data_IF_601662936638
#
_entry.id   IF_601662936638
#
_cell.length_a   1.000
_cell.length_b   1.000
_cell.length_c   1.000
_cell.angle_alpha   90.00
_cell.angle_beta   90.00
_cell.angle_gamma   90.00
#
_symmetry.space_group_name_H-M   'P 1'
#
loop_
_entity.id
_entity.type
_entity.pdbx_description
1 polymer ?
#
# COMPACT_ATOMS: atom_id res chain seq x y z
N UNK A 1 2.44 -16.48 20.06
CA UNK A 1 1.52 -15.44 20.34
C UNK A 1 1.84 -15.23 18.99
N UNK A 2 0.90 -14.37 18.45
CA UNK A 2 0.83 -13.13 17.19
C UNK A 2 1.82 -11.90 17.87
N UNK A 3 2.66 -11.54 17.07
CA UNK A 3 3.42 -10.28 17.81
C UNK A 3 2.48 -9.05 17.27
N UNK A 4 2.50 -7.25 17.49
CA UNK A 4 1.67 -6.67 17.32
C UNK A 4 2.18 -6.14 15.62
N UNK A 5 3.61 -6.45 15.53
CA UNK A 5 4.07 -6.48 13.78
C UNK A 5 3.31 -7.28 13.49
N UNK A 6 3.48 -8.75 13.90
CA UNK A 6 2.89 -9.69 13.24
C UNK A 6 0.93 -8.97 12.56
N UNK A 7 0.33 -8.52 13.56
CA UNK A 7 -1.21 -8.46 13.59
C UNK A 7 -1.32 -7.03 12.39
N UNK A 8 -0.22 -6.11 12.59
CA UNK A 8 -0.19 -4.95 11.79
C UNK A 8 0.05 -5.40 10.03
N UNK A 9 1.10 -6.02 10.06
CA UNK A 9 1.22 -6.58 8.40
C UNK A 9 0.43 -7.52 7.90
N UNK A 10 -0.58 -8.03 9.08
CA UNK A 10 -1.53 -8.93 8.38
C UNK A 10 -2.88 -8.04 8.00
N UNK A 11 -2.99 -7.14 8.91
CA UNK A 11 -3.96 -5.71 8.81
C UNK A 11 -3.86 -5.04 6.96
N UNK A 12 -2.81 -4.81 7.33
CA UNK A 12 -1.81 -4.20 5.49
C UNK A 12 -2.11 -4.79 4.49
N UNK A 13 -1.79 -6.53 4.61
CA UNK A 13 -2.19 -7.05 3.69
C UNK A 13 -3.50 -7.24 3.30
N UNK A 14 -4.38 -7.13 4.35
CA UNK A 14 -5.89 -6.91 3.98
C UNK A 14 -6.31 -6.38 3.66
N UNK A 15 -5.74 -4.97 3.93
CA UNK A 15 -6.02 -3.59 3.15
C UNK A 15 -5.73 -3.45 1.37
N UNK A 16 -4.54 -4.45 1.47
CA UNK A 16 -3.71 -4.69 0.05
C UNK A 16 -4.82 -5.31 -1.15
N UNK A 17 -5.42 -6.44 -0.06
CA UNK A 17 -6.48 -7.61 -1.16
C UNK A 17 -7.77 -6.68 -1.26
N UNK A 18 -8.35 -5.44 -0.53
CA UNK A 18 -9.06 -4.80 -0.72
C UNK A 18 -9.64 -3.86 -1.65
N UNK A 19 -7.52 -3.50 -1.61
CA UNK A 19 -7.91 -2.59 -2.87
C UNK A 19 -7.39 -3.33 -4.27
N UNK A 20 -6.95 -4.70 -4.71
CA UNK A 20 -7.21 -5.26 -5.33
C UNK A 20 -8.12 -5.56 -5.80
N UNK A 21 -9.40 -5.66 -4.77
CA UNK A 21 -10.97 -5.88 -4.76
C UNK A 21 -11.62 -4.92 -5.25
N UNK A 22 -11.68 -3.69 -5.22
CA UNK A 22 -12.20 -2.84 -5.75
C UNK A 22 -11.69 -2.25 -7.03
N UNK A 23 -9.99 -2.69 -7.91
CA UNK A 23 -9.77 -2.50 -8.84
C UNK A 23 -10.42 -3.01 -10.00
N UNK A 24 -10.95 -4.39 -9.36
CA UNK A 24 -12.25 -4.86 -10.07
C UNK A 24 -13.56 -4.32 -10.50
N UNK A 25 -13.67 -3.89 -9.43
CA UNK A 25 -14.97 -3.16 -9.36
C UNK A 25 -14.99 -1.69 -9.79
N UNK A 26 -14.24 -0.93 -10.14
CA UNK A 26 -13.91 0.61 -9.88
C UNK A 26 -12.64 1.08 -11.19
N UNK A 27 -12.54 0.27 -12.36
CA UNK A 27 -12.04 0.37 -13.70
C UNK A 27 -11.20 1.94 -13.63
N UNK A 28 -11.96 2.62 -13.74
CA UNK A 28 -11.03 4.59 -13.99
C UNK A 28 -10.35 4.20 -13.42
N UNK A 29 -10.31 4.22 -11.65
CA UNK A 29 -9.15 4.09 -10.78
C UNK A 29 -7.80 2.82 -10.58
N UNK A 30 -8.54 2.49 -11.31
CA UNK A 30 -7.61 1.05 -11.17
C UNK A 30 -6.09 0.79 -10.83
N UNK A 31 -5.48 2.20 -11.84
CA UNK A 31 -3.89 2.71 -11.18
C UNK A 31 -3.89 2.92 -10.03
N UNK A 32 -3.98 3.85 -9.31
CA UNK A 32 -4.45 4.19 -8.22
C UNK A 32 -4.76 3.18 -7.36
N UNK A 33 -5.70 2.42 -7.51
CA UNK A 33 -6.03 1.49 -6.56
C UNK A 33 -4.83 0.26 -6.58
N UNK A 34 -4.24 0.10 -7.61
CA UNK A 34 -3.29 -1.05 -7.47
C UNK A 34 -1.70 -0.42 -6.94
N UNK A 35 -1.48 1.01 -6.99
CA UNK A 35 -0.57 1.59 -5.83
C UNK A 35 -0.78 1.22 -4.74
N UNK A 36 -2.13 1.54 -4.01
CA UNK A 36 -2.47 1.72 -2.66
C UNK A 36 -2.08 -0.04 -2.20
N UNK A 37 -2.40 -1.05 -3.19
CA UNK A 37 -2.12 -2.19 -2.64
C UNK A 37 -0.73 -2.64 -2.70
N UNK A 38 0.03 -2.30 -3.29
CA UNK A 38 1.38 -2.77 -3.39
C UNK A 38 2.23 -1.68 -2.58
N UNK A 39 1.62 -0.30 -2.23
CA UNK A 39 2.18 0.54 -1.22
C UNK A 39 1.75 -0.46 0.49
N UNK A 40 0.80 -0.57 0.75
CA UNK A 40 0.13 -1.83 1.59
C UNK A 40 0.91 -3.31 1.53
N UNK A 41 1.30 -3.65 0.33
CA UNK A 41 2.28 -4.79 0.57
C UNK A 41 3.41 -4.60 1.27
N UNK A 42 4.18 -3.24 0.70
CA UNK A 42 5.28 -3.10 0.79
C UNK A 42 5.39 -2.63 2.59
N UNK A 43 4.93 -1.79 3.08
CA UNK A 43 4.75 -1.41 4.50
C UNK A 43 4.33 -2.97 5.24
N UNK A 44 3.63 -3.71 4.98
CA UNK A 44 3.57 -4.97 5.86
C UNK A 44 4.96 -5.73 5.85
N UNK A 45 5.74 -6.22 4.67
CA UNK A 45 7.10 -6.29 4.58
C UNK A 45 7.90 -5.49 5.30
N UNK A 46 7.95 -4.27 5.84
CA UNK A 46 8.70 -3.79 6.23
C UNK A 46 8.57 -3.70 8.00
N UNK A 47 7.00 -3.47 8.09
CA UNK A 47 6.47 -3.74 9.32
C UNK A 47 7.22 -5.41 10.28
N UNK A 48 7.14 -6.22 9.60
CA UNK A 48 7.10 -7.73 9.65
C UNK A 48 8.68 -7.85 9.86
N UNK A 49 9.43 -7.54 9.04
CA UNK A 49 10.75 -7.51 8.75
C UNK A 49 12.11 -7.11 9.98
N UNK A 50 11.46 -5.58 10.20
CA UNK A 50 11.96 -4.68 10.84
C UNK A 50 10.94 -3.57 11.26
N UNK A 51 10.35 -3.90 12.10
CA UNK A 51 9.23 -2.77 12.75
C UNK A 51 10.24 -1.48 12.86
N UNK A 52 10.98 -1.21 13.69
CA UNK A 52 12.14 -0.28 14.33
C UNK A 52 12.81 0.31 13.21
N UNK A 53 13.18 -0.56 12.05
CA UNK A 53 13.84 0.22 11.13
C UNK A 53 13.38 1.40 10.20
N UNK A 54 14.40 1.97 9.53
CA UNK A 54 13.94 3.28 8.84
C UNK A 54 13.46 3.28 7.60
N UNK A 55 12.00 3.71 7.22
CA UNK A 55 11.43 4.28 6.51
C UNK A 55 12.55 4.31 5.00
N UNK A 56 11.98 3.28 4.01
CA UNK A 56 13.01 4.00 2.79
C UNK A 56 11.79 5.33 2.16
N UNK A 57 13.03 6.24 1.39
CA UNK A 57 11.87 7.47 1.07
C UNK A 57 10.90 6.64 0.41
N UNK A 58 9.39 6.45 0.89
CA UNK A 58 8.25 6.20 0.28
C UNK A 58 7.88 7.36 -0.42
N UNK A 59 7.72 7.51 -1.77
CA UNK A 59 7.38 7.90 -2.46
C UNK A 59 6.00 7.78 -2.79
N UNK A 60 5.13 8.34 -1.58
CA UNK A 60 3.24 7.97 -2.19
C UNK A 60 3.26 8.57 -3.60
N UNK A 61 2.63 7.08 -3.82
CA UNK A 61 1.97 7.49 -5.72
C UNK A 61 2.81 8.76 -5.91
N UNK A 62 4.01 9.10 -6.88
CA UNK A 62 4.46 9.97 -7.39
C UNK A 62 3.66 10.88 -8.12
N UNK A 63 3.30 11.52 -6.42
CA UNK A 63 2.44 13.43 -6.51
C UNK A 63 2.63 13.92 -7.75
N UNK A 64 3.92 13.69 -8.48
CA UNK A 64 3.54 14.74 -9.56
C UNK A 64 3.03 13.61 -10.64
N UNK A 65 2.43 12.69 -10.95
CA UNK A 65 1.39 12.37 -11.65
C UNK A 65 0.13 12.62 -11.24
N UNK A 66 -0.59 12.78 -10.34
CA UNK A 66 -1.26 13.72 -10.04
C UNK A 66 -1.57 14.61 -10.62
N UNK A 67 -0.30 15.53 -10.46
CA UNK A 67 -0.47 17.38 -11.24
C UNK A 67 -0.56 16.99 -12.37
N UNK A 68 0.57 16.37 -13.19
CA UNK A 68 0.00 15.71 -14.88
C UNK A 68 -1.31 15.60 -15.41
N UNK A 69 -2.47 15.22 -14.36
CA UNK A 69 -3.46 15.11 -15.35
C UNK A 69 -4.46 16.61 -15.08
N UNK A 70 -3.92 17.77 -14.76
CA UNK A 70 -4.29 18.87 -14.51
C UNK A 70 -4.28 19.77 -15.85
N UNK A 71 -3.44 20.00 -16.73
CA UNK A 71 -2.86 20.27 -18.17
C UNK A 71 -3.86 19.98 -19.30
#
# INVERSE_FOLDING_TARGET
>A
MPTHAKMAAELLRGAANFFRTMKSAYPIDADELEINAETCDKVAGLVEDDPLGDAPDMIDGDVSRRESKKN
#
